data_IF_432429834938
#
_entry.id   IF_432429834938
#
_cell.length_a   1.000
_cell.length_b   1.000
_cell.length_c   1.000
_cell.angle_alpha   90.00
_cell.angle_beta   90.00
_cell.angle_gamma   90.00
#
_symmetry.space_group_name_H-M   'P 1'
#
loop_
_entity.id
_entity.type
_entity.pdbx_description
1 polymer ?
#
# COMPACT_ATOMS: atom_id res chain seq x y z
N UNK A 1 10.96 0.31 -14.29
CA UNK A 1 9.60 0.86 -14.93
C UNK A 1 9.24 2.03 -14.15
N UNK A 2 9.61 3.32 -15.21
CA UNK A 2 9.15 4.65 -15.20
C UNK A 2 7.88 4.68 -15.32
N UNK A 3 6.86 5.02 -14.45
CA UNK A 3 5.84 5.62 -14.82
C UNK A 3 5.45 6.96 -14.68
N UNK A 4 4.64 7.38 -15.94
CA UNK A 4 4.53 8.56 -16.16
C UNK A 4 3.17 8.87 -15.92
N UNK A 5 3.39 9.67 -15.12
CA UNK A 5 1.96 10.31 -14.19
C UNK A 5 1.54 11.19 -15.58
N UNK A 6 0.35 11.64 -15.52
CA UNK A 6 -0.28 12.91 -15.97
C UNK A 6 -0.10 14.14 -15.30
N UNK A 7 0.46 15.66 -15.49
CA UNK A 7 0.75 16.73 -14.45
C UNK A 7 -0.29 16.91 -13.56
N UNK A 8 -1.46 16.84 -13.58
CA UNK A 8 -2.50 16.86 -11.97
C UNK A 8 -2.64 15.73 -11.23
N UNK A 9 -2.34 14.51 -12.37
CA UNK A 9 -2.00 13.29 -11.12
C UNK A 9 -0.60 12.96 -10.11
N UNK A 10 0.65 13.64 -10.82
CA UNK A 10 1.51 13.99 -10.17
C UNK A 10 1.93 14.75 -8.86
N UNK A 11 0.87 16.22 -9.17
CA UNK A 11 0.78 17.36 -7.77
C UNK A 11 0.00 16.47 -6.83
N UNK A 12 -1.30 15.71 -7.14
CA UNK A 12 -1.43 14.79 -6.44
C UNK A 12 -0.83 13.89 -5.36
N UNK A 13 0.17 12.91 -5.84
CA UNK A 13 1.05 12.40 -5.42
C UNK A 13 2.17 13.30 -4.63
N UNK A 14 2.58 14.02 -5.00
CA UNK A 14 3.29 14.67 -4.34
C UNK A 14 3.07 15.52 -2.88
N UNK A 15 2.17 15.88 -3.34
CA UNK A 15 0.94 16.36 -1.96
C UNK A 15 1.18 15.45 -0.87
N UNK A 16 0.30 14.09 -1.70
CA UNK A 16 0.57 13.50 -0.43
C UNK A 16 1.33 12.56 -0.01
N UNK A 17 2.38 12.37 -1.19
CA UNK A 17 3.92 11.90 0.02
C UNK A 17 4.35 13.12 0.63
N UNK A 18 4.36 14.34 0.90
CA UNK A 18 4.62 15.52 1.78
C UNK A 18 3.82 15.03 2.54
N UNK A 19 2.19 15.00 2.67
CA UNK A 19 1.41 14.88 3.92
C UNK A 19 2.21 13.06 4.93
N UNK A 20 2.40 12.46 4.17
CA UNK A 20 2.85 10.66 4.59
C UNK A 20 4.23 10.92 5.14
N UNK A 21 5.24 12.26 4.70
CA UNK A 21 6.28 12.04 4.74
C UNK A 21 7.29 10.36 5.10
N UNK A 22 6.78 9.68 3.23
CA UNK A 22 7.39 8.58 2.94
C UNK A 22 8.60 8.66 2.96
N UNK A 23 9.66 7.65 2.72
CA UNK A 23 10.75 7.38 2.70
C UNK A 23 11.12 5.94 1.77
N UNK A 24 12.04 6.28 1.24
CA UNK A 24 12.93 4.91 0.95
C UNK A 24 12.26 4.03 -0.39
N UNK A 25 12.09 2.86 -0.01
CA UNK A 25 11.29 1.86 -0.41
C UNK A 25 9.63 1.91 -0.27
N UNK A 26 9.07 2.63 0.50
CA UNK A 26 7.81 3.52 0.79
C UNK A 26 7.14 3.84 -0.34
N UNK A 27 7.89 4.93 -0.78
CA UNK A 27 7.67 5.51 -2.13
C UNK A 27 7.85 4.50 -3.25
N UNK A 28 8.61 3.63 -3.38
CA UNK A 28 9.01 2.60 -4.61
C UNK A 28 7.25 2.18 -4.65
N UNK A 29 7.28 1.37 -3.47
CA UNK A 29 6.20 0.72 -3.70
C UNK A 29 4.71 1.71 -3.57
N UNK A 30 4.62 2.36 -3.08
CA UNK A 30 3.31 3.14 -3.13
C UNK A 30 3.01 3.74 -4.71
N UNK A 31 3.59 4.12 -5.20
CA UNK A 31 4.35 4.66 -6.33
C UNK A 31 3.98 3.60 -7.38
N UNK A 32 4.11 2.31 -7.53
CA UNK A 32 3.96 1.01 -7.83
C UNK A 32 2.21 0.85 -7.71
N UNK A 33 1.79 0.52 -6.45
CA UNK A 33 0.79 0.00 -6.44
C UNK A 33 -0.71 1.24 -6.91
N UNK A 34 -0.36 2.47 -6.65
CA UNK A 34 -1.20 3.70 -7.19
C UNK A 34 -1.15 3.45 -9.11
N UNK A 35 -0.03 3.13 -9.42
CA UNK A 35 0.07 2.99 -10.62
C UNK A 35 -0.68 1.98 -11.70
N UNK A 36 -0.59 0.66 -10.77
CA UNK A 36 -1.42 -0.31 -11.07
C UNK A 36 -2.59 -0.50 -10.84
N UNK A 37 -3.41 0.61 -9.87
CA UNK A 37 -4.27 1.02 -9.40
C UNK A 37 -5.08 1.83 -10.53
N UNK A 38 -4.65 2.88 -11.00
CA UNK A 38 -4.99 3.41 -12.18
C UNK A 38 -4.98 2.67 -13.67
N UNK A 39 -4.25 1.82 -13.49
CA UNK A 39 -4.09 0.74 -14.97
C UNK A 39 -5.37 0.11 -14.49
N UNK A 40 -5.24 -0.76 -13.83
CA UNK A 40 -6.74 -1.39 -13.39
C UNK A 40 -8.10 -0.92 -13.46
N UNK A 41 -8.36 0.32 -13.17
CA UNK A 41 -9.81 1.20 -13.70
C UNK A 41 -9.78 1.67 -14.99
N UNK A 42 -8.61 2.24 -15.30
CA UNK A 42 -8.54 3.10 -16.75
C UNK A 42 -8.79 4.09 -16.45
N UNK A 43 -8.79 4.52 -15.43
CA UNK A 43 -9.21 6.19 -14.77
C UNK A 43 -8.10 7.16 -14.22
N UNK A 44 -8.02 8.42 -14.60
CA UNK A 44 -7.16 9.18 -13.94
C UNK A 44 -6.97 8.93 -12.31
N UNK A 45 -5.96 9.54 -11.40
CA UNK A 45 -5.86 9.37 -10.02
C UNK A 45 -6.63 10.52 -9.47
N UNK A 46 -6.76 11.44 -10.26
CA UNK A 46 -8.29 12.75 -10.54
C UNK A 46 -9.43 12.54 -10.93
N UNK A 47 -9.23 11.36 -11.82
CA UNK A 47 -10.80 10.72 -11.73
C UNK A 47 -11.55 10.23 -10.70
N UNK A 48 -10.62 9.21 -10.24
CA UNK A 48 -10.30 8.18 -9.18
C UNK A 48 -11.03 8.74 -7.40
N UNK A 49 -10.26 10.37 -7.45
CA UNK A 49 -10.31 11.13 -6.23
C UNK A 49 -11.85 11.95 -6.42
N UNK A 50 -12.03 12.75 -7.32
CA UNK A 50 -13.28 13.14 -7.66
C UNK A 50 -14.66 12.23 -7.83
N UNK A 51 -14.66 11.00 -8.00
CA UNK A 51 -15.62 10.22 -8.20
C UNK A 51 -16.01 9.86 -6.27
N UNK A 52 -14.62 10.09 -5.28
CA UNK A 52 -15.23 9.80 -3.81
C UNK A 52 -15.53 11.14 -3.38
N UNK A 53 -15.09 11.83 -3.34
CA UNK A 53 -15.70 13.26 -3.06
C UNK A 53 -17.15 13.93 -3.90
N UNK A 54 -17.53 12.88 -4.71
CA UNK A 54 -18.78 12.95 -5.18
C UNK A 54 -20.03 12.32 -4.31
N UNK A 55 -19.51 11.28 -3.62
CA UNK A 55 -19.86 10.22 -3.05
C UNK A 55 -20.37 10.72 -1.54
N UNK A 56 -18.86 11.74 -1.02
CA UNK A 56 -19.10 12.40 0.55
C UNK A 56 -19.97 13.82 0.02
N UNK A 57 -19.95 14.61 -1.09
CA UNK A 57 -21.09 15.58 -1.47
C UNK A 57 -22.35 14.98 -1.37
N UNK A 58 -22.49 13.75 -2.14
CA UNK A 58 -23.90 13.23 -1.68
C UNK A 58 -24.43 12.56 -0.56
N UNK A 59 -23.61 12.42 0.81
CA UNK A 59 -24.15 12.28 1.72
C UNK A 59 -24.29 10.46 1.76
N UNK A 60 -23.25 9.87 1.06
CA UNK A 60 -23.35 8.38 1.03
C UNK A 60 -23.46 7.81 1.87
N UNK A 61 -24.02 6.92 2.35
CA UNK A 61 -23.35 5.84 3.48
C UNK A 61 -21.94 5.30 3.37
N UNK A 62 -20.62 5.66 4.70
CA UNK A 62 -20.13 4.55 3.99
C UNK A 62 -19.84 3.48 3.39
N UNK A 63 -20.64 2.44 4.00
CA UNK A 63 -20.81 1.24 3.18
C UNK A 63 -21.06 0.78 1.89
N UNK A 64 -21.98 2.00 0.98
CA UNK A 64 -21.99 1.90 -0.16
C UNK A 64 -21.16 2.92 -0.44
N UNK A 65 -20.59 3.38 -0.34
CA UNK A 65 -19.32 4.55 -1.52
C UNK A 65 -18.63 3.81 -2.35
N UNK A 66 -18.72 4.07 -3.85
CA UNK A 66 -18.08 3.33 -4.96
C UNK A 66 -16.53 2.76 -4.16
N UNK A 67 -15.58 3.78 -3.92
CA UNK A 67 -14.50 3.28 -3.18
C UNK A 67 -14.23 2.42 -2.69
N UNK A 68 -15.66 1.92 -2.05
CA UNK A 68 -14.90 -0.08 -1.61
C UNK A 68 -15.28 -0.83 -2.25
N UNK A 69 -15.78 -0.73 -3.15
CA UNK A 69 -15.89 -1.69 -4.72
C UNK A 69 -14.59 -1.78 -5.23
N UNK A 70 -14.35 -0.40 -6.22
CA UNK A 70 -12.86 -0.49 -6.70
C UNK A 70 -11.83 -0.88 -6.03
N UNK A 71 -11.65 -0.49 -4.63
CA UNK A 71 -10.97 -1.46 -3.57
C UNK A 71 -10.92 -2.94 -3.34
N UNK A 72 -12.24 -3.31 -3.37
CA UNK A 72 -12.29 -4.96 -3.08
C UNK A 72 -11.75 -5.69 -4.59
N UNK A 73 -12.30 -4.77 -5.47
CA UNK A 73 -12.00 -5.06 -7.07
C UNK A 73 -10.80 -5.32 -7.85
N UNK A 74 -10.13 -4.70 -7.17
CA UNK A 74 -8.43 -4.64 -7.19
C UNK A 74 -7.67 -5.51 -6.21
N UNK A 75 -8.71 -5.49 -5.05
CA UNK A 75 -7.90 -6.79 -4.25
C UNK A 75 -7.81 -7.93 -5.05
N UNK A 76 -9.31 -8.41 -5.72
CA UNK A 76 -9.27 -9.24 -6.25
C UNK A 76 -8.70 -9.33 -7.16
N UNK A 77 -8.37 -8.83 -8.42
CA UNK A 77 -7.39 -8.73 -9.12
C UNK A 77 -5.94 -9.28 -9.29
N UNK A 78 -5.64 -9.14 -7.92
CA UNK A 78 -4.13 -9.39 -7.32
C UNK A 78 -4.07 -10.80 -7.10
N UNK A 79 -4.82 -11.68 -7.45
CA UNK A 79 -5.01 -13.03 -6.99
C UNK A 79 -3.08 -14.38 -6.76
N UNK A 80 -3.10 -13.84 -8.48
CA UNK A 80 -1.24 -14.18 -8.35
C UNK A 80 0.20 -13.47 -7.29
N UNK A 81 -0.54 -12.57 -6.03
CA UNK A 81 0.02 -11.91 -5.39
C UNK A 81 0.10 -12.61 -4.06
N UNK A 82 0.66 -12.55 -3.12
CA UNK A 82 0.95 -13.04 -1.35
C UNK A 82 0.36 -11.74 -0.56
N UNK A 83 -0.62 -12.36 -0.27
CA UNK A 83 -1.40 -11.47 1.10
C UNK A 83 -0.27 -10.49 1.54
N UNK A 84 0.69 -10.43 1.70
CA UNK A 84 1.49 -9.42 2.05
C UNK A 84 1.41 -8.26 1.19
N UNK A 85 1.92 -8.54 -0.22
CA UNK A 85 1.74 -7.71 -0.75
C UNK A 85 0.41 -7.11 -1.57
N UNK A 86 -0.71 -7.69 -1.41
CA UNK A 86 -2.07 -7.11 -1.53
C UNK A 86 -2.44 -6.39 -0.52
N UNK A 87 -2.00 -6.71 0.70
CA UNK A 87 -2.20 -5.87 1.61
C UNK A 87 -1.35 -4.31 1.98
N UNK A 88 -0.02 -5.12 1.54
CA UNK A 88 0.89 -3.44 0.97
C UNK A 88 0.33 -2.41 0.03
N UNK A 89 -0.24 -3.06 -1.34
CA UNK A 89 -0.98 -2.03 -2.59
C UNK A 89 -2.40 -1.52 -1.81
N UNK A 90 -3.25 -2.24 -0.88
CA UNK A 90 -4.50 -1.99 -0.70
C UNK A 90 -4.59 -0.26 0.89
N UNK A 91 -3.19 -0.94 1.08
CA UNK A 91 -2.86 0.29 2.40
C UNK A 91 -2.37 1.27 1.47
N UNK A 92 -1.56 1.11 0.63
CA UNK A 92 -1.01 2.54 -0.23
C UNK A 92 -2.43 3.22 -0.90
N UNK A 93 -3.22 2.49 -1.17
CA UNK A 93 -4.12 3.13 -1.77
C UNK A 93 -4.99 3.85 -0.79
N UNK A 94 -5.55 3.45 0.43
CA UNK A 94 -6.18 3.94 1.71
C UNK A 94 -4.84 5.25 1.90
N UNK A 95 -3.82 4.67 2.02
CA UNK A 95 -3.04 6.19 2.13
C UNK A 95 -3.45 7.11 1.83
N UNK A 96 -3.42 7.62 0.37
CA UNK A 96 -3.64 7.97 -0.46
C UNK A 96 -5.12 8.70 -0.48
N UNK A 97 -6.25 8.10 -0.29
CA UNK A 97 -7.59 8.18 -0.01
C UNK A 97 -7.65 9.33 1.40
N UNK A 98 -6.46 8.45 2.35
CA UNK A 98 -6.88 9.35 3.77
C UNK A 98 -6.46 10.37 3.43
N UNK A 99 -5.16 10.35 2.93
CA UNK A 99 -4.34 11.92 2.83
C UNK A 99 -5.17 13.61 2.18
N UNK A 100 -5.94 13.28 1.17
CA UNK A 100 -7.47 13.77 0.83
C UNK A 100 -8.62 13.84 1.24
N UNK A 101 -8.36 13.52 2.71
CA UNK A 101 -9.53 14.00 3.93
C UNK A 101 -10.87 12.81 3.30
N UNK A 102 -10.68 12.00 2.21
CA UNK A 102 -11.85 11.11 1.94
C UNK A 102 -11.66 9.51 3.17
N UNK A 103 -13.05 9.73 3.92
CA UNK A 103 -12.76 9.05 5.08
C UNK A 103 -13.43 7.41 4.44
N UNK A 104 -12.37 6.41 4.23
CA UNK A 104 -12.69 5.03 3.83
C UNK A 104 -13.57 4.32 5.49
N UNK A 105 -14.34 3.17 5.19
CA UNK A 105 -14.98 2.56 6.13
C UNK A 105 -13.83 2.25 7.14
N UNK A 106 -13.52 1.89 8.20
CA UNK A 106 -12.53 1.32 8.91
C UNK A 106 -13.17 -0.40 9.15
N UNK A 107 -12.36 -1.22 8.38
CA UNK A 107 -12.36 -2.92 8.85
C UNK A 107 -11.52 -2.87 10.17
N UNK A 108 -12.72 -3.23 11.43
CA UNK A 108 -11.96 -3.65 12.64
C UNK A 108 -10.73 -4.07 12.52
N UNK A 109 -9.74 -3.29 13.15
CA UNK A 109 -8.19 -3.97 13.10
C UNK A 109 -8.63 -5.67 13.68
N UNK A 110 -8.19 -6.72 13.47
CA UNK A 110 -7.70 -7.95 14.01
C UNK A 110 -6.79 -7.61 15.05
N UNK A 111 -6.42 -8.40 16.21
CA UNK A 111 -5.29 -7.68 16.86
C UNK A 111 -4.24 -8.52 16.23
N UNK A 112 -3.34 -7.53 16.88
CA UNK A 112 -1.37 -8.22 16.11
C UNK A 112 -1.89 -9.76 15.92
N UNK A 113 -1.22 -9.91 14.89
CA UNK A 113 -1.24 -11.15 14.80
C UNK A 113 0.16 -11.71 15.46
N UNK A 114 -0.03 -12.50 15.85
CA UNK A 114 1.36 -13.41 16.65
C UNK A 114 2.67 -13.73 15.27
N UNK A 115 3.47 -13.37 15.64
CA UNK A 115 4.69 -13.64 14.92
C UNK A 115 4.75 -14.97 14.62
N UNK A 116 4.58 -15.29 13.05
CA UNK A 116 4.54 -16.78 13.18
C UNK A 116 6.16 -17.40 13.06
N UNK A 117 5.86 -18.77 13.67
CA UNK A 117 7.21 -19.41 14.11
C UNK A 117 8.26 -19.27 13.03
N UNK A 118 8.02 -19.21 11.31
CA UNK A 118 8.94 -19.36 10.74
C UNK A 118 9.80 -17.61 10.80
N UNK A 119 8.96 -16.61 11.56
CA UNK A 119 9.35 -15.63 11.65
C UNK A 119 10.12 -15.01 13.05
N UNK A 120 9.76 -16.00 13.86
CA UNK A 120 10.94 -15.49 15.09
C UNK A 120 12.41 -16.03 14.73
N UNK A 121 13.00 -15.23 15.00
CA UNK A 121 14.19 -15.09 15.36
C UNK A 121 15.17 -16.45 15.93
N UNK A 122 15.74 -17.35 15.32
CA UNK A 122 16.50 -18.64 16.07
C UNK A 122 17.15 -17.72 16.48
N UNK A 123 17.62 -17.12 15.94
CA UNK A 123 19.11 -16.55 16.30
C UNK A 123 20.19 -17.42 15.50
N UNK A 124 21.48 -17.35 15.43
CA UNK A 124 22.56 -18.13 15.29
C UNK A 124 23.21 -18.54 16.52
N UNK A 125 23.73 -19.97 17.14
CA UNK A 125 23.94 -20.29 18.09
C UNK A 125 25.33 -20.18 18.02
N UNK A 126 25.90 -19.03 19.35
CA UNK A 126 27.13 -18.57 19.61
C UNK A 126 28.44 -19.59 18.77
N UNK A 127 27.82 -20.85 19.10
CA UNK A 127 29.17 -21.55 18.21
C UNK A 127 28.82 -21.66 16.71
N UNK A 128 28.18 -21.54 16.23
CA UNK A 128 27.64 -21.22 14.63
C UNK A 128 28.48 -19.83 14.40
N UNK A 129 27.83 -18.92 15.44
CA UNK A 129 28.80 -17.57 15.02
C UNK A 129 30.24 -18.22 14.77
N UNK A 130 31.08 -18.20 16.06
CA UNK A 130 32.17 -19.01 15.86
C UNK A 130 32.71 -19.94 14.76
N UNK A 131 32.06 -20.72 13.83
CA UNK A 131 32.28 -21.18 12.84
C UNK A 131 32.75 -20.26 11.96
N UNK A 132 31.70 -19.97 11.61
CA UNK A 132 31.34 -18.62 10.26
C UNK A 132 32.30 -17.63 10.93
N UNK A 133 32.89 -17.35 11.75
CA UNK A 133 34.48 -16.58 12.07
C UNK A 133 35.31 -16.54 11.86
N UNK A 134 35.74 -18.45 11.67
CA UNK A 134 36.96 -18.93 11.54
C UNK A 134 37.01 -19.36 9.94
N UNK A 135 35.67 -19.08 9.46
CA UNK A 135 35.58 -19.49 8.16
C UNK A 135 35.56 -18.55 6.55
N UNK A 136 35.11 -17.00 7.38
CA UNK A 136 34.73 -16.11 6.54
C UNK A 136 36.39 -15.26 6.98
N UNK A 137 37.30 -15.65 5.90
CA UNK A 137 38.22 -15.27 6.05
C UNK A 137 38.38 -13.48 5.88
N UNK A 138 38.32 -13.12 7.38
CA UNK A 138 38.22 -11.36 7.84
C UNK A 138 39.35 -11.16 7.38
N UNK A 139 39.99 -10.43 6.11
CA UNK A 139 41.33 -10.05 5.98
C UNK A 139 40.91 -8.43 6.17
#
# INVERSE_FOLDING_TARGET
MEFNFVSEDQELIDEWFDHINAKGGTLSLYKLAISQYIAFHNMSLSELLSEAEDDVVKGIIPRKRRIKGRITDYRNSLEDKSDNTKHAYVSAIRSFYKSMDVELPSNKRYEKTAIMEENKFLGMERSEIKRILKYANVR
#
